data_IF_054627817560
#
_entry.id   IF_054627817560
#
_cell.length_a   1.000
_cell.length_b   1.000
_cell.length_c   1.000
_cell.angle_alpha   90.00
_cell.angle_beta   90.00
_cell.angle_gamma   90.00
#
_symmetry.space_group_name_H-M   'P 1'
#
loop_
_entity.id
_entity.type
_entity.pdbx_description
1 polymer ?
#
# COMPACT_ATOMS: atom_id res chain seq x y z
N UNK A 1 5.27 -22.43 -26.98
CA UNK A 1 4.47 -22.63 -26.19
C UNK A 1 3.48 -23.15 -27.95
N UNK A 2 2.44 -24.20 -27.65
CA UNK A 2 1.26 -24.79 -28.48
C UNK A 2 0.33 -23.10 -28.35
N UNK A 3 -0.29 -22.68 -29.42
CA UNK A 3 -1.13 -22.14 -29.61
C UNK A 3 -2.27 -22.00 -29.00
N UNK A 4 -2.37 -20.71 -27.87
CA UNK A 4 -3.85 -20.55 -27.50
C UNK A 4 -5.34 -21.33 -27.78
N UNK A 5 -5.24 -21.01 -29.27
CA UNK A 5 -6.41 -21.43 -29.83
C UNK A 5 -6.79 -23.27 -29.47
N UNK A 6 -5.14 -23.77 -29.51
CA UNK A 6 -5.29 -25.40 -28.76
C UNK A 6 -4.87 -25.47 -27.34
N UNK A 7 -5.77 -24.65 -26.73
CA UNK A 7 -5.91 -24.99 -25.02
C UNK A 7 -7.32 -25.28 -24.70
N UNK A 8 -7.19 -26.01 -23.19
CA UNK A 8 -8.90 -25.93 -22.76
C UNK A 8 -8.71 -25.03 -21.54
N UNK A 9 -10.13 -24.32 -21.41
CA UNK A 9 -10.10 -23.58 -20.37
C UNK A 9 -9.83 -24.08 -18.68
N UNK A 10 -9.14 -23.48 -17.85
CA UNK A 10 -8.40 -24.30 -16.79
C UNK A 10 -10.17 -24.19 -15.64
N UNK A 11 -9.93 -25.31 -15.37
CA UNK A 11 -11.03 -25.70 -14.59
C UNK A 11 -10.99 -26.30 -12.76
N UNK A 12 -9.80 -25.41 -12.70
CA UNK A 12 -9.48 -25.60 -11.24
C UNK A 12 -9.28 -24.24 -10.45
N UNK A 13 -10.65 -23.48 -10.74
CA UNK A 13 -11.34 -22.14 -10.15
C UNK A 13 -12.49 -22.79 -9.51
N UNK A 14 -12.39 -21.79 -7.91
CA UNK A 14 -13.85 -22.09 -6.91
C UNK A 14 -13.75 -20.60 -6.48
N UNK A 15 -15.36 -20.30 -6.27
CA UNK A 15 -15.58 -19.04 -5.65
C UNK A 15 -15.17 -19.07 -4.18
N UNK A 16 -14.50 -17.81 -3.76
CA UNK A 16 -14.10 -17.67 -2.47
C UNK A 16 -15.87 -17.23 -1.72
N UNK A 17 -15.63 -18.23 -0.88
CA UNK A 17 -17.00 -18.19 0.07
C UNK A 17 -16.97 -16.32 0.82
N UNK A 18 -18.71 -15.66 1.11
CA UNK A 18 -19.10 -14.72 1.81
C UNK A 18 -18.03 -15.21 3.22
N UNK A 19 -18.13 -16.03 3.73
CA UNK A 19 -17.57 -16.38 5.51
C UNK A 19 -15.91 -16.08 5.13
N UNK A 20 -15.57 -16.00 4.05
CA UNK A 20 -13.45 -16.01 3.64
C UNK A 20 -13.49 -14.44 4.68
N UNK A 21 -12.22 -14.41 5.09
CA UNK A 21 -11.85 -13.20 5.46
C UNK A 21 -11.29 -12.34 4.65
N UNK A 22 -11.10 -12.69 3.29
CA UNK A 22 -10.56 -12.03 2.52
C UNK A 22 -11.68 -12.07 0.90
N UNK A 23 -13.28 -11.87 1.55
CA UNK A 23 -13.92 -12.17 0.55
C UNK A 23 -14.50 -10.73 -0.19
N UNK A 24 -14.91 -10.76 -1.35
CA UNK A 24 -15.21 -9.78 -2.22
C UNK A 24 -15.77 -8.40 -1.45
N UNK A 25 -16.29 -8.12 -0.40
CA UNK A 25 -16.79 -6.89 0.77
C UNK A 25 -15.36 -6.86 1.28
N UNK A 26 -14.37 -7.58 1.46
CA UNK A 26 -13.39 -6.75 2.30
C UNK A 26 -12.58 -5.99 1.47
N UNK A 27 -12.44 -6.76 -0.04
CA UNK A 27 -11.68 -6.12 -0.96
C UNK A 27 -12.30 -4.75 -1.13
N UNK A 28 -13.66 -4.98 -1.57
CA UNK A 28 -14.21 -3.41 -1.62
C UNK A 28 -13.86 -2.69 -0.82
N UNK A 29 -14.29 -2.82 0.59
CA UNK A 29 -14.09 -1.87 1.61
C UNK A 29 -12.24 -1.19 1.44
N UNK A 30 -11.18 -2.31 1.21
CA UNK A 30 -10.19 -1.93 1.08
C UNK A 30 -10.00 -0.74 -0.42
N UNK A 31 -10.52 -0.96 -1.16
CA UNK A 31 -10.81 -0.34 -2.71
C UNK A 31 -11.37 1.02 -2.32
N UNK A 32 -12.18 1.18 -1.79
CA UNK A 32 -12.64 2.61 -1.62
C UNK A 32 -11.63 3.44 -0.43
N UNK A 33 -10.77 3.13 0.10
CA UNK A 33 -9.79 3.55 0.59
C UNK A 33 -8.86 3.74 -0.01
N UNK A 34 -8.58 3.26 -0.90
CA UNK A 34 -7.60 3.27 -2.02
C UNK A 34 -7.80 4.35 -2.58
N UNK A 35 -9.80 4.78 -2.87
CA UNK A 35 -9.40 5.86 -3.82
C UNK A 35 -9.54 6.57 -3.28
N UNK A 36 -9.65 7.08 -1.85
CA UNK A 36 -10.10 8.25 -1.04
C UNK A 36 -8.28 8.11 -0.73
N UNK A 37 -7.36 7.57 -0.89
CA UNK A 37 -5.58 7.63 -0.54
C UNK A 37 -5.42 8.24 -1.83
N UNK A 38 -5.99 7.91 -3.17
CA UNK A 38 -5.06 8.16 -4.29
C UNK A 38 -5.83 9.82 -4.90
N UNK A 39 -6.74 9.88 -4.41
CA UNK A 39 -7.44 11.99 -4.23
C UNK A 39 -6.97 12.37 -3.08
N UNK A 40 -5.95 12.20 -2.20
CA UNK A 40 -5.33 12.97 -1.11
C UNK A 40 -3.89 12.64 -1.81
N UNK A 41 -3.24 11.89 -2.78
CA UNK A 41 -2.54 11.52 -3.59
C UNK A 41 -2.14 12.61 -4.96
N UNK A 42 -3.48 13.05 -5.20
CA UNK A 42 -3.11 13.52 -6.41
C UNK A 42 -3.48 15.01 -5.76
N UNK A 43 -3.90 15.44 -4.95
CA UNK A 43 -4.11 17.06 -4.68
C UNK A 43 -2.56 17.03 -4.06
N UNK A 44 -1.99 16.40 -3.47
CA UNK A 44 -0.36 16.49 -2.75
C UNK A 44 0.56 16.41 -4.56
N UNK A 45 -0.04 15.98 -5.75
CA UNK A 45 1.09 16.31 -6.93
C UNK A 45 0.48 17.55 -7.31
N UNK A 46 -0.61 17.92 -7.41
CA UNK A 46 -1.24 19.23 -7.87
C UNK A 46 -0.52 20.52 -7.06
N UNK A 47 -0.19 20.15 -6.26
CA UNK A 47 0.34 21.27 -4.89
C UNK A 47 1.91 21.17 -5.17
N UNK A 48 2.39 20.07 -5.72
CA UNK A 48 3.72 20.24 -5.86
C UNK A 48 4.59 19.63 -5.14
N UNK A 49 4.10 19.12 -4.41
CA UNK A 49 5.19 18.30 -2.57
C UNK A 49 5.43 16.78 -3.12
N UNK A 50 4.45 16.37 -4.40
CA UNK A 50 5.36 15.35 -4.68
C UNK A 50 5.32 14.76 -6.39
N UNK A 51 6.02 14.20 -6.67
CA UNK A 51 5.67 13.82 -8.13
C UNK A 51 5.39 12.17 -8.50
N UNK A 52 5.14 11.07 -7.45
CA UNK A 52 4.72 10.19 -7.54
C UNK A 52 4.00 9.74 -6.45
N UNK A 53 3.49 8.73 -6.62
CA UNK A 53 2.98 8.30 -4.95
C UNK A 53 3.66 7.52 -4.34
N UNK A 54 4.78 7.04 -4.83
CA UNK A 54 6.36 6.18 -4.02
C UNK A 54 7.46 7.53 -3.48
N UNK A 55 7.05 9.12 -3.76
CA UNK A 55 8.07 9.65 -3.19
C UNK A 55 6.73 10.56 -1.46
N UNK A 56 5.50 9.88 -1.82
CA UNK A 56 4.48 9.70 -0.48
C UNK A 56 4.71 8.78 0.68
N UNK A 57 4.21 9.27 1.81
CA UNK A 57 3.77 8.42 2.95
C UNK A 57 2.71 8.59 3.34
N UNK A 58 1.41 7.69 3.76
CA UNK A 58 0.25 7.72 3.96
C UNK A 58 0.12 7.01 5.20
N UNK A 59 -0.54 7.90 6.18
CA UNK A 59 -1.30 7.83 7.16
C UNK A 59 -2.72 7.90 7.12
N UNK A 60 -3.32 6.33 7.35
CA UNK A 60 -4.86 6.31 7.69
C UNK A 60 -5.27 6.45 9.14
N UNK A 61 -5.99 7.28 9.47
CA UNK A 61 -6.89 7.58 10.70
C UNK A 61 -8.19 6.89 11.08
N UNK A 62 -7.88 6.04 11.72
CA UNK A 62 -9.70 5.33 11.59
C UNK A 62 -9.62 4.00 12.60
N UNK A 63 -10.63 3.43 12.63
CA UNK A 63 -11.31 3.08 14.30
C UNK A 63 -12.09 1.51 13.39
N UNK A 64 -12.21 0.71 14.64
CA UNK A 64 -13.11 -0.86 14.14
C UNK A 64 -12.97 -1.61 13.14
N UNK A 65 -14.07 -1.96 12.61
CA UNK A 65 -13.83 -2.96 11.27
C UNK A 65 -12.89 -2.89 10.09
N UNK A 66 -12.79 -1.57 9.89
CA UNK A 66 -11.98 -0.55 8.80
C UNK A 66 -11.00 -0.61 9.13
N UNK A 67 -9.99 -0.17 10.42
CA UNK A 67 -8.99 -0.39 11.26
C UNK A 67 -8.55 -1.79 11.42
N UNK A 68 -8.91 -2.93 11.40
CA UNK A 68 -8.92 -4.15 11.40
C UNK A 68 -8.60 -4.38 10.18
N UNK A 69 -9.34 -4.39 9.15
CA UNK A 69 -8.95 -4.60 7.98
C UNK A 69 -8.43 -4.11 7.28
N UNK A 70 -7.96 -2.92 7.57
CA UNK A 70 -6.51 -1.94 6.45
C UNK A 70 -5.69 -2.87 7.13
N UNK A 71 -5.46 -2.93 8.88
CA UNK A 71 -4.37 -3.58 9.18
C UNK A 71 -4.25 -5.61 9.02
N UNK A 72 -4.75 -5.87 7.98
CA UNK A 72 -4.26 -7.32 7.98
C UNK A 72 -3.11 -7.08 6.74
N UNK A 73 -3.26 -6.12 5.96
CA UNK A 73 -2.24 -6.29 4.83
C UNK A 73 -0.74 -6.21 5.58
N UNK A 74 -0.59 -5.23 6.69
CA UNK A 74 0.27 -4.92 7.54
C UNK A 74 1.44 -3.94 6.75
N UNK A 75 2.59 -4.01 6.65
CA UNK A 75 4.13 -3.90 6.07
C UNK A 75 3.45 -3.73 4.59
N UNK A 76 2.61 -4.72 3.74
CA UNK A 76 2.44 -4.94 2.49
C UNK A 76 1.20 -3.17 2.16
N UNK A 77 0.66 -3.28 3.25
CA UNK A 77 -0.29 -1.85 2.40
C UNK A 77 0.28 -0.97 1.56
N UNK A 78 1.30 -0.22 1.67
CA UNK A 78 2.37 0.39 1.20
C UNK A 78 2.36 0.40 -0.22
N UNK A 79 2.28 -1.17 -0.41
CA UNK A 79 2.34 -1.74 -1.59
C UNK A 79 0.80 -1.68 -2.60
N UNK A 80 0.00 -1.64 -1.73
CA UNK A 80 -1.51 -2.11 -2.09
C UNK A 80 -1.56 -0.06 -2.19
N UNK A 81 -1.39 0.86 -1.56
CA UNK A 81 -1.39 2.58 -2.08
C UNK A 81 0.01 2.84 -3.07
N UNK A 82 0.23 2.25 -4.14
CA UNK A 82 1.71 2.27 -4.13
C UNK A 82 2.42 3.90 -3.65
N UNK A 83 2.95 3.42 -2.51
CA UNK A 83 4.00 4.39 -1.70
C UNK A 83 4.48 4.25 -1.14
N UNK A 84 5.67 4.94 -0.24
CA UNK A 84 6.75 4.66 0.35
C UNK A 84 6.14 3.98 1.69
N UNK A 85 5.69 4.51 2.21
CA UNK A 85 5.17 4.01 3.38
C UNK A 85 3.50 3.92 3.76
N UNK A 86 2.55 2.90 4.24
CA UNK A 86 1.48 2.99 4.46
C UNK A 86 1.27 3.01 6.14
N UNK A 87 0.38 3.34 7.09
CA UNK A 87 0.66 3.44 8.25
C UNK A 87 -0.87 3.57 8.66
N UNK A 88 -1.65 2.88 9.65
CA UNK A 88 -2.95 2.57 10.07
C UNK A 88 -2.74 3.24 11.21
N UNK A 89 -3.62 4.09 11.90
CA UNK A 89 -3.18 5.20 13.16
C UNK A 89 -5.11 4.98 13.71
N UNK A 90 -5.25 5.30 15.48
CA UNK A 90 -6.08 5.35 15.92
C UNK A 90 -7.10 6.52 15.26
N UNK A 91 -8.31 6.54 14.96
CA UNK A 91 -9.09 7.84 15.19
C UNK A 91 -8.60 9.01 15.43
N UNK A 92 -8.59 9.03 16.98
CA UNK A 92 -8.23 10.00 17.81
C UNK A 92 -6.97 11.10 17.69
N UNK A 93 -6.06 9.86 17.07
CA UNK A 93 -4.77 10.69 17.03
C UNK A 93 -4.46 11.44 15.38
N UNK A 94 -6.26 11.75 14.79
CA UNK A 94 -5.76 12.60 13.89
C UNK A 94 -5.69 14.08 13.70
N UNK A 95 -5.13 14.43 12.95
CA UNK A 95 -5.01 16.34 13.01
C UNK A 95 -6.20 16.69 12.91
N UNK A 96 -6.30 17.67 13.94
CA UNK A 96 -7.62 18.16 14.33
C UNK A 96 -8.03 19.29 13.30
N UNK A 97 -7.22 19.19 12.45
CA UNK A 97 -8.06 20.55 10.93
C UNK A 97 -7.94 19.44 9.77
N UNK A 98 -8.02 18.02 9.72
CA UNK A 98 -8.35 17.16 8.67
C UNK A 98 -9.64 16.85 8.30
N UNK A 99 -9.71 16.99 7.01
CA UNK A 99 -11.29 16.47 6.69
C UNK A 99 -11.23 15.31 7.17
N UNK A 100 -12.54 14.63 7.35
CA UNK A 100 -12.81 13.52 7.95
C UNK A 100 -13.92 13.14 6.68
N UNK A 101 -13.67 12.02 6.25
CA UNK A 101 -14.45 11.34 5.02
C UNK A 101 -15.01 10.09 5.90
N UNK A 102 -16.58 9.94 5.95
CA UNK A 102 -17.36 8.47 6.34
C UNK A 102 -17.10 7.62 4.54
N UNK A 103 -16.96 6.68 5.35
CA UNK A 103 -17.04 5.43 4.45
C UNK A 103 -17.33 3.85 5.01
N UNK A 104 -18.44 3.49 4.28
CA UNK A 104 -18.79 2.51 5.23
C UNK A 104 -19.67 2.55 6.41
N UNK A 105 -20.17 4.33 6.56
CA UNK A 105 -20.60 3.84 7.85
C UNK A 105 -19.50 4.66 9.14
N UNK A 106 -17.93 4.41 9.10
CA UNK A 106 -16.85 4.74 9.45
C UNK A 106 -16.15 6.11 9.07
N UNK A 107 -16.02 6.69 10.51
CA UNK A 107 -15.37 7.74 10.01
C UNK A 107 -13.38 7.63 9.65
N UNK A 108 -12.83 8.20 8.55
CA UNK A 108 -12.16 8.10 7.79
C UNK A 108 -10.91 9.41 7.67
N UNK A 109 -9.59 9.34 8.29
CA UNK A 109 -8.86 10.27 7.50
C UNK A 109 -7.66 10.24 7.24
N UNK A 110 -7.11 10.66 5.88
CA UNK A 110 -6.50 10.07 4.80
C UNK A 110 -5.37 11.63 5.38
N UNK A 111 -3.71 11.41 5.22
CA UNK A 111 -2.80 12.36 5.75
C UNK A 111 -1.71 11.89 4.61
N UNK A 112 -1.75 12.34 3.74
CA UNK A 112 -0.35 12.56 2.66
C UNK A 112 0.73 13.03 3.06
N UNK A 113 1.50 12.96 3.07
CA UNK A 113 3.20 13.89 3.26
C UNK A 113 4.45 13.39 2.23
N UNK A 114 4.97 13.95 2.34
CA UNK A 114 6.36 13.63 1.06
C UNK A 114 7.38 12.92 2.15
N UNK A 115 7.85 11.85 1.31
CA UNK A 115 9.35 11.00 2.40
C UNK A 115 10.32 11.54 2.60
N UNK A 116 10.77 11.56 3.35
CA UNK A 116 12.27 12.10 3.79
C UNK A 116 13.39 11.23 3.40
N UNK A 117 12.67 10.28 3.42
CA UNK A 117 14.20 9.12 2.96
C UNK A 117 14.90 9.23 1.77
N UNK A 118 15.61 8.32 1.26
CA UNK A 118 16.89 8.19 0.07
C UNK A 118 15.95 7.13 -0.92
N UNK A 119 15.79 7.52 -1.91
CA UNK A 119 14.84 6.95 -3.10
C UNK A 119 16.09 5.80 -3.63
N UNK A 120 15.46 4.30 -3.24
CA UNK A 120 15.70 3.47 -3.66
C UNK A 120 16.43 3.51 -5.59
N UNK A 121 17.32 3.13 -6.57
CA UNK A 121 17.42 3.72 -7.59
C UNK A 121 16.74 2.02 -8.18
N UNK A 122 16.54 1.20 -7.58
CA UNK A 122 16.08 -0.11 -7.81
C UNK A 122 14.22 -0.35 -8.09
N UNK A 123 13.46 0.14 -6.40
CA UNK A 123 12.36 0.09 -6.43
C UNK A 123 11.14 1.02 -6.55
N UNK A 124 12.29 2.02 -6.32
CA UNK A 124 11.86 3.66 -6.62
C UNK A 124 11.16 3.96 -5.23
N UNK A 125 11.10 2.88 -4.17
CA UNK A 125 10.66 3.24 -2.68
C UNK A 125 11.64 4.17 -1.74
N UNK A 126 11.32 5.12 -1.20
CA UNK A 126 12.07 6.20 -0.18
C UNK A 126 12.27 5.39 0.87
N UNK A 127 13.34 4.78 0.91
CA UNK A 127 13.62 3.99 2.31
C UNK A 127 14.44 4.42 3.26
N UNK A 128 14.80 4.21 4.79
CA UNK A 128 15.34 4.31 6.10
C UNK A 128 16.92 4.20 5.86
N UNK A 129 16.99 2.89 5.11
CA UNK A 129 17.84 1.86 4.81
C UNK A 129 18.71 2.06 3.58
N UNK A 130 18.42 3.03 2.53
CA UNK A 130 19.47 3.17 1.44
C UNK A 130 20.66 3.89 1.64
N UNK A 131 21.85 3.25 1.28
CA UNK A 131 23.09 3.52 1.61
C UNK A 131 23.50 2.77 2.91
N UNK A 132 22.95 1.71 3.43
CA UNK A 132 22.97 0.87 4.63
C UNK A 132 24.25 -0.27 4.42
N UNK A 133 23.79 -0.46 2.79
CA UNK A 133 25.23 -1.74 2.15
C UNK A 133 26.19 -0.76 1.52
N UNK A 134 27.46 -1.25 1.93
CA UNK A 134 28.19 -0.68 1.05
C UNK A 134 28.95 -0.75 0.00
N UNK A 135 28.33 -2.11 -0.66
CA UNK A 135 28.02 -2.91 -1.87
C UNK A 135 27.69 -2.18 -2.93
N UNK A 136 25.95 -1.98 -2.38
CA UNK A 136 24.87 -1.32 -3.27
C UNK A 136 24.21 -0.49 -2.43
N UNK A 137 25.33 0.87 -2.23
CA UNK A 137 24.98 2.21 -1.40
C UNK A 137 23.36 3.03 -2.02
N UNK A 138 23.02 2.80 -3.30
CA UNK A 138 21.88 3.12 -3.85
C UNK A 138 20.38 2.02 -3.70
N UNK A 139 20.60 0.89 -3.14
CA UNK A 139 19.64 -0.06 -2.72
C UNK A 139 19.18 0.54 -1.40
N UNK A 140 17.95 0.23 -1.04
CA UNK A 140 17.39 -0.57 0.28
C UNK A 140 18.10 -1.57 0.55
N UNK A 141 17.30 -1.92 1.70
CA UNK A 141 17.78 -3.93 2.28
C UNK A 141 16.88 -4.61 1.46
N UNK A 142 15.43 -4.56 1.52
CA UNK A 142 15.26 -5.11 0.56
C UNK A 142 15.34 -5.66 -1.01
N UNK A 143 15.66 -4.54 -1.53
CA UNK A 143 15.95 -5.00 -2.78
C UNK A 143 17.86 -5.92 -2.98
N UNK A 144 18.35 -5.51 -1.71
CA UNK A 144 19.58 -6.13 -1.76
C UNK A 144 18.77 -7.48 -1.37
N UNK A 145 18.10 -7.52 -0.29
CA UNK A 145 18.10 -9.11 -0.51
C UNK A 145 17.02 -9.84 -1.74
N UNK A 146 16.56 -9.24 -2.45
CA UNK A 146 15.71 -10.19 -3.57
C UNK A 146 16.99 -9.90 -4.53
N UNK A 147 17.28 -9.26 -4.53
CA UNK A 147 18.56 -9.60 -5.94
C UNK A 147 20.00 -10.52 -5.42
N UNK A 148 20.47 -10.56 -4.21
CA UNK A 148 21.67 -11.44 -3.71
C UNK A 148 20.99 -12.31 -2.58
N UNK A 149 19.69 -12.35 -2.08
CA UNK A 149 19.60 -13.08 -0.69
C UNK A 149 18.75 -13.84 -1.44
N UNK A 150 17.97 -14.38 -0.48
CA UNK A 150 16.89 -15.44 -0.47
C UNK A 150 15.24 -14.79 -0.92
N UNK A 151 15.28 -13.45 -1.15
CA UNK A 151 14.06 -12.85 -1.31
C UNK A 151 13.32 -12.47 -0.62
N UNK A 152 12.32 -11.67 -0.36
CA UNK A 152 11.42 -11.22 0.35
C UNK A 152 10.32 -12.34 0.44
N UNK A 153 9.76 -12.58 1.70
CA UNK A 153 8.21 -13.01 2.28
C UNK A 153 7.28 -12.18 1.60
N UNK A 154 5.97 -12.32 0.57
CA UNK A 154 4.57 -11.46 0.77
C UNK A 154 3.99 -12.30 0.57
N UNK A 155 2.75 -12.05 1.65
CA UNK A 155 1.23 -12.73 1.38
C UNK A 155 0.55 -12.26 0.97
N UNK A 156 0.50 -10.95 0.34
CA UNK A 156 -1.02 -9.70 -0.56
C UNK A 156 -0.30 -9.87 -2.03
N UNK A 157 0.98 -10.56 -2.49
CA UNK A 157 1.23 -10.47 -3.56
C UNK A 157 1.03 -11.05 -4.68
#
# INVERSE_FOLDING_TARGET
SPSVFLTTWYTGLFAVDDGDALNAAYWERLIDVREAVSKRLEQARVAGDIGSSLDAEVNVYCDGELAADLGRLGNELRFFFITSYARVHPFAAAPADAETLSMNGQSLVVQVTPSTHGKCVRCWHHREDVGHNAEHPELCGRCVENAFGAGEERRFA
#
